data_IF_017571491788
#
_entry.id   IF_017571491788
#
_cell.length_a   1.000
_cell.length_b   1.000
_cell.length_c   1.000
_cell.angle_alpha   90.00
_cell.angle_beta   90.00
_cell.angle_gamma   90.00
#
_symmetry.space_group_name_H-M   'P 1'
#
loop_
_entity.id
_entity.type
_entity.pdbx_description
1 polymer ?
#
# COMPACT_ATOMS: atom_id res chain seq x y z
N UNK A 1 -17.95 26.42 -6.73
CA UNK A 1 -17.03 25.97 -5.24
C UNK A 1 -17.08 24.70 -5.27
N UNK A 2 -16.17 23.85 -4.56
CA UNK A 2 -15.94 22.47 -4.35
C UNK A 2 -15.34 22.55 -2.69
N UNK A 3 -15.75 21.95 -2.27
CA UNK A 3 -15.54 21.52 -1.07
C UNK A 3 -14.69 20.07 -0.88
N UNK A 4 -14.47 19.36 -1.74
CA UNK A 4 -13.62 18.42 -2.27
C UNK A 4 -12.40 18.02 -3.30
N UNK A 5 -11.49 17.68 -3.04
CA UNK A 5 -10.41 17.31 -4.30
C UNK A 5 -10.26 15.81 -3.96
N UNK A 6 -10.34 15.31 -5.14
CA UNK A 6 -10.20 13.68 -5.25
C UNK A 6 -8.85 14.12 -6.21
N UNK A 7 -7.79 13.30 -5.74
CA UNK A 7 -6.14 13.23 -6.84
C UNK A 7 -6.86 11.21 -6.97
N UNK A 8 -6.74 11.51 -8.21
CA UNK A 8 -6.11 9.89 -9.27
C UNK A 8 -4.88 10.42 -10.10
N UNK A 9 -4.26 11.42 -10.38
CA UNK A 9 -2.82 11.58 -11.38
C UNK A 9 -1.76 10.10 -11.02
N UNK A 10 -1.96 9.11 -10.17
CA UNK A 10 -0.86 8.76 -9.93
C UNK A 10 0.59 8.71 -10.19
N UNK A 11 0.69 10.18 -9.75
CA UNK A 11 1.85 10.60 -9.85
C UNK A 11 1.92 10.87 -8.58
N UNK A 12 3.11 10.91 -7.86
CA UNK A 12 3.44 10.88 -6.57
C UNK A 12 3.65 12.14 -5.98
N UNK A 13 4.35 12.87 -6.57
CA UNK A 13 5.08 14.51 -6.96
C UNK A 13 3.69 15.24 -6.82
N UNK A 14 3.10 14.53 -7.99
CA UNK A 14 1.76 16.11 -8.07
C UNK A 14 0.56 15.65 -7.40
N UNK A 15 0.27 13.73 -7.03
CA UNK A 15 -0.43 13.81 -5.68
C UNK A 15 -0.21 14.79 -4.22
N UNK A 16 0.78 14.71 -3.94
CA UNK A 16 1.69 15.71 -2.99
C UNK A 16 1.30 17.14 -3.19
N UNK A 17 1.92 17.68 -4.30
CA UNK A 17 0.98 19.06 -4.51
C UNK A 17 -0.53 19.60 -4.19
N UNK A 18 -1.27 18.56 -4.69
CA UNK A 18 -2.69 18.41 -4.97
C UNK A 18 -2.61 18.59 -3.59
N UNK A 19 -3.08 17.57 -2.74
CA UNK A 19 -3.12 17.46 -1.70
C UNK A 19 -3.18 18.68 -0.66
N UNK A 20 -1.63 19.41 -0.75
CA UNK A 20 -1.25 20.46 -0.19
C UNK A 20 -1.82 21.82 -0.47
N UNK A 21 -2.37 21.92 -1.51
CA UNK A 21 -3.00 22.91 -2.19
C UNK A 21 -4.54 22.93 -1.39
N UNK A 22 -4.92 21.78 -1.74
CA UNK A 22 -6.09 21.26 -1.46
C UNK A 22 -6.67 21.50 0.19
N UNK A 23 -5.24 21.24 0.59
CA UNK A 23 -5.70 21.61 2.48
C UNK A 23 -5.59 22.94 3.01
N UNK A 24 -4.62 23.71 1.79
CA UNK A 24 -4.27 24.85 1.76
C UNK A 24 -5.70 26.08 1.90
N UNK A 25 -6.52 25.95 0.14
CA UNK A 25 -7.31 26.15 0.60
C UNK A 25 -8.33 25.36 1.00
N UNK A 26 -8.53 25.45 1.87
CA UNK A 26 -9.61 24.33 3.40
C UNK A 26 -10.13 23.44 2.76
N UNK A 27 -9.84 22.51 1.49
CA UNK A 27 -11.24 21.23 1.31
C UNK A 27 -10.38 20.07 1.74
N UNK A 28 -11.21 19.35 1.52
CA UNK A 28 -10.88 17.76 1.81
C UNK A 28 -9.96 17.09 0.55
N UNK A 29 -9.64 16.16 1.50
CA UNK A 29 -8.81 15.56 -0.20
C UNK A 29 -9.07 13.65 0.12
N UNK A 30 -9.30 13.53 -0.97
CA UNK A 30 -9.59 11.71 -1.31
C UNK A 30 -8.66 11.41 -2.21
N UNK A 31 -7.40 10.51 -1.66
CA UNK A 31 -7.10 10.15 -2.32
C UNK A 31 -6.47 9.03 -3.25
N UNK A 32 -6.58 8.74 -3.79
CA UNK A 32 -6.48 7.27 -5.14
C UNK A 32 -5.24 7.09 -5.57
N UNK A 33 -3.90 8.43 -5.72
CA UNK A 33 -2.93 8.01 -5.40
C UNK A 33 -2.13 7.50 -4.09
N UNK A 34 -2.07 6.25 -4.25
CA UNK A 34 -1.64 5.57 -2.80
C UNK A 34 -0.23 5.68 -2.93
N UNK A 35 0.64 6.14 -3.71
CA UNK A 35 1.44 5.78 -3.91
C UNK A 35 2.74 7.22 -3.14
N UNK A 36 1.89 8.27 -3.00
CA UNK A 36 1.57 9.42 -2.45
C UNK A 36 1.79 9.11 -1.30
N UNK A 37 0.79 8.57 -0.62
CA UNK A 37 0.31 7.88 0.84
C UNK A 37 1.19 7.32 1.60
N UNK A 38 1.61 5.96 0.81
CA UNK A 38 2.47 5.54 1.35
C UNK A 38 3.98 6.03 1.61
N UNK A 39 4.43 6.97 0.52
CA UNK A 39 5.36 7.87 0.80
C UNK A 39 5.53 8.89 2.17
N UNK A 40 4.60 9.51 1.82
CA UNK A 40 4.15 10.91 2.72
C UNK A 40 2.59 10.93 3.64
N UNK A 41 2.24 10.07 3.58
CA UNK A 41 1.08 9.99 4.36
C UNK A 41 0.89 10.84 5.70
N UNK A 42 2.15 10.08 6.46
CA UNK A 42 2.10 10.64 8.03
C UNK A 42 1.92 12.17 8.24
N UNK A 43 2.94 12.94 6.83
CA UNK A 43 3.28 13.87 7.22
C UNK A 43 1.20 14.96 6.59
N UNK A 44 0.71 14.34 5.64
CA UNK A 44 -0.36 14.77 4.78
C UNK A 44 -1.82 14.48 5.96
N UNK A 45 -1.37 13.35 6.29
CA UNK A 45 -2.49 13.11 7.27
C UNK A 45 -2.40 14.57 8.59
N UNK A 46 -0.91 14.69 9.23
CA UNK A 46 -0.75 15.83 10.09
C UNK A 46 -1.13 17.21 9.70
N UNK A 47 -0.59 17.68 8.16
CA UNK A 47 -0.98 19.06 7.36
C UNK A 47 -2.58 18.83 7.39
N UNK A 48 -3.18 17.56 7.07
CA UNK A 48 -5.37 18.02 6.86
C UNK A 48 -5.40 18.21 8.39
N UNK A 49 -4.96 17.56 9.39
CA UNK A 49 -5.34 17.85 10.80
C UNK A 49 -5.13 19.15 11.18
N UNK A 50 -3.80 19.63 10.69
CA UNK A 50 -3.87 21.41 11.07
C UNK A 50 -4.28 22.51 10.13
N UNK A 51 -4.71 22.04 9.10
CA UNK A 51 -5.64 22.53 8.01
C UNK A 51 -7.00 22.54 8.82
N UNK A 52 -7.77 21.59 9.20
CA UNK A 52 -9.12 21.54 9.77
C UNK A 52 -9.86 20.22 8.78
N UNK A 53 -8.95 20.17 7.96
CA UNK A 53 -9.53 19.20 6.65
C UNK A 53 -9.47 17.79 6.71
N UNK A 54 -10.80 16.83 6.14
CA UNK A 54 -10.32 15.51 6.07
C UNK A 54 -9.39 14.84 4.83
N UNK A 55 -8.41 13.89 5.06
CA UNK A 55 -7.57 13.28 4.55
C UNK A 55 -7.90 11.76 4.27
N UNK A 56 -7.92 11.05 3.48
CA UNK A 56 -8.39 9.76 3.45
C UNK A 56 -7.78 9.13 2.08
N UNK A 57 -7.65 8.04 1.81
CA UNK A 57 -7.67 6.97 1.06
C UNK A 57 -9.09 6.65 0.16
N UNK A 58 -9.15 6.85 -1.22
CA UNK A 58 -10.73 6.64 -1.73
C UNK A 58 -10.96 4.97 -1.61
N UNK A 59 -12.58 5.25 -1.28
CA UNK A 59 -13.28 3.93 -1.04
C UNK A 59 -13.34 2.80 -2.04
N UNK A 60 -12.95 2.00 -2.50
CA UNK A 60 -13.52 0.63 -3.60
C UNK A 60 -11.75 0.61 -4.00
N UNK A 61 -10.93 1.34 -3.60
CA UNK A 61 -9.50 0.92 -4.01
C UNK A 61 -8.94 -0.53 -2.56
N UNK A 62 -8.40 -1.60 -2.95
CA UNK A 62 -7.97 -2.60 -2.24
C UNK A 62 -7.49 -2.63 -0.91
N UNK A 63 -6.65 -0.94 -0.38
CA UNK A 63 -6.30 -0.81 0.59
C UNK A 63 -7.69 -0.57 1.68
N UNK A 64 -8.64 0.41 1.29
CA UNK A 64 -10.11 0.53 1.74
C UNK A 64 -10.77 -0.81 1.90
N UNK A 65 -10.64 -1.66 0.92
CA UNK A 65 -11.76 -2.46 1.01
C UNK A 65 -11.19 -3.40 1.63
N UNK A 66 -10.13 -3.66 2.45
CA UNK A 66 -9.59 -4.77 3.22
C UNK A 66 -9.50 -3.92 4.50
N UNK A 67 -9.48 -2.64 4.80
CA UNK A 67 -9.70 -1.52 5.88
C UNK A 67 -11.19 -1.97 6.34
N UNK A 68 -12.31 -2.00 5.32
CA UNK A 68 -13.83 -2.33 5.73
C UNK A 68 -13.72 -3.74 6.40
N UNK A 69 -13.24 -4.92 5.88
CA UNK A 69 -12.93 -6.26 6.92
C UNK A 69 -12.30 -5.98 8.32
N UNK A 70 -10.96 -5.23 8.06
CA UNK A 70 -10.57 -5.18 8.99
C UNK A 70 -11.13 -4.38 10.61
N UNK A 71 -11.71 -3.36 10.46
CA UNK A 71 -12.54 -3.03 10.91
C UNK A 71 -14.29 -3.23 11.51
N UNK A 72 -14.18 -4.05 10.46
CA UNK A 72 -15.54 -5.02 11.04
C UNK A 72 -15.12 -6.37 12.00
N UNK A 73 -13.82 -6.92 11.76
CA UNK A 73 -13.28 -8.06 12.54
C UNK A 73 -12.58 -7.44 13.89
N UNK A 74 -11.83 -6.03 13.86
CA UNK A 74 -11.27 -5.53 14.83
C UNK A 74 -12.82 -4.57 16.03
N UNK A 75 -13.89 -4.45 15.38
CA UNK A 75 -14.86 -3.95 15.87
C UNK A 75 -15.79 -4.75 16.53
N UNK A 76 -15.19 -6.14 16.80
CA UNK A 76 -16.10 -7.55 17.60
C UNK A 76 -14.78 -7.75 18.46
N UNK A 77 -14.01 -7.30 18.26
CA UNK A 77 -12.56 -7.21 19.58
C UNK A 77 -11.84 -8.61 19.22
N UNK A 78 -11.95 -9.14 17.91
CA UNK A 78 -11.08 -9.94 17.24
C UNK A 78 -10.03 -9.92 16.57
N UNK A 79 -8.90 -10.84 17.14
CA UNK A 79 -7.38 -10.09 16.59
C UNK A 79 -6.96 -10.55 14.63
N UNK A 80 -6.59 -9.72 14.35
CA UNK A 80 -6.72 -9.82 12.90
C UNK A 80 -4.85 -10.55 12.34
N UNK A 81 -4.92 -11.78 12.33
CA UNK A 81 -3.88 -12.74 12.11
C UNK A 81 -2.83 -12.00 10.78
N UNK A 82 -3.69 -11.83 9.49
CA UNK A 82 -3.37 -11.53 8.40
C UNK A 82 -4.53 -10.67 7.39
N UNK A 83 -4.02 -9.72 6.75
CA UNK A 83 -4.91 -9.23 5.76
C UNK A 83 -4.68 -8.43 4.91
N UNK A 84 -5.38 -8.82 3.51
CA UNK A 84 -4.33 -8.19 2.29
C UNK A 84 -5.57 -8.66 1.12
N UNK A 85 -4.95 -9.09 0.16
CA UNK A 85 -5.43 -9.05 -1.18
C UNK A 85 -5.27 -10.94 -2.13
N UNK A 86 -6.14 -10.49 -3.09
CA UNK A 86 -5.60 -11.20 -3.96
C UNK A 86 -4.65 -10.47 -5.45
N UNK A 87 -4.25 -11.29 -6.35
CA UNK A 87 -3.49 -11.15 -7.12
C UNK A 87 -3.58 -11.26 -8.39
N UNK A 88 -4.07 -11.40 -9.43
CA UNK A 88 -4.21 -11.88 -11.05
C UNK A 88 -4.20 -11.80 -11.98
N UNK A 89 -2.64 -10.57 -12.07
CA UNK A 89 -1.91 -10.61 -12.54
C UNK A 89 -0.99 -11.32 -13.02
N UNK A 90 0.10 -11.73 -13.72
CA UNK A 90 1.26 -12.25 -14.08
C UNK A 90 1.82 -11.54 -12.80
N UNK A 91 3.65 -12.44 -12.19
CA UNK A 91 3.92 -11.63 -11.37
C UNK A 91 5.28 -11.61 -12.03
N UNK A 92 5.91 -10.84 -13.17
CA UNK A 92 7.01 -10.33 -13.55
C UNK A 92 7.59 -9.42 -13.62
N UNK A 93 8.68 -9.70 -12.78
CA UNK A 93 9.28 -8.35 -11.68
C UNK A 93 9.95 -7.55 -13.12
N UNK A 94 10.32 -7.93 -14.36
CA UNK A 94 11.20 -7.43 -15.03
C UNK A 94 10.74 -6.84 -16.49
N UNK A 95 8.90 -6.91 -16.14
CA UNK A 95 8.40 -6.07 -17.40
C UNK A 95 8.36 -4.73 -17.33
N UNK A 96 8.00 -4.29 -18.67
CA UNK A 96 8.21 -2.71 -19.15
C UNK A 96 7.24 -2.54 -20.08
N UNK A 97 6.66 -0.99 -20.18
CA UNK A 97 5.91 -0.93 -21.11
C UNK A 97 5.70 -1.19 -22.72
N UNK A 98 7.06 -1.39 -22.91
CA UNK A 98 7.25 -1.97 -24.39
C UNK A 98 6.60 -3.08 -24.54
N UNK A 99 6.60 -4.33 -23.34
CA UNK A 99 6.36 -5.50 -23.72
C UNK A 99 4.42 -5.59 -23.73
N UNK A 100 3.89 -4.32 -23.06
CA UNK A 100 2.87 -4.40 -22.83
C UNK A 100 2.07 -3.74 -23.64
N UNK A 101 2.58 -2.69 -24.47
CA UNK A 101 1.74 -1.66 -25.48
C UNK A 101 0.64 -2.41 -25.97
N UNK A 102 0.56 -3.34 -26.91
CA UNK A 102 -1.20 -3.50 -27.19
C UNK A 102 -1.94 -4.18 -26.20
N UNK A 103 -1.11 -4.88 -25.35
CA UNK A 103 -2.62 -5.40 -23.97
C UNK A 103 -2.95 -3.92 -23.42
N UNK A 104 -2.35 -3.29 -23.30
CA UNK A 104 -2.94 -1.77 -22.54
C UNK A 104 -3.68 -1.33 -23.62
N UNK A 105 -3.01 -0.76 -24.93
CA UNK A 105 -4.39 -0.33 -25.75
C UNK A 105 -5.37 -1.29 -25.85
N UNK A 106 -5.26 -2.71 -26.07
CA UNK A 106 -6.95 -3.64 -26.07
C UNK A 106 -7.90 -3.01 -24.76
N UNK A 107 -7.33 -2.99 -23.95
CA UNK A 107 -8.02 -2.43 -22.40
C UNK A 107 -8.08 -0.82 -22.18
N UNK A 108 -7.84 -0.26 -22.96
CA UNK A 108 -7.71 1.33 -22.82
C UNK A 108 -7.02 1.67 -21.94
N UNK A 109 -5.82 1.29 -21.19
CA UNK A 109 -4.76 1.50 -20.23
C UNK A 109 -3.75 2.04 -20.51
N UNK A 110 -3.02 3.12 -19.76
CA UNK A 110 -1.61 3.15 -19.84
C UNK A 110 -0.90 1.86 -19.84
N UNK A 111 0.14 1.69 -20.56
CA UNK A 111 1.17 0.77 -20.44
C UNK A 111 1.72 0.99 -19.27
N UNK A 112 2.65 1.68 -19.05
CA UNK A 112 2.89 2.19 -17.51
C UNK A 112 2.30 1.70 -16.55
N UNK A 113 0.83 2.02 -15.65
CA UNK A 113 0.13 1.56 -15.50
C UNK A 113 0.13 -0.11 -14.95
N UNK A 114 -0.41 -0.74 -16.78
CA UNK A 114 -0.46 -1.82 -16.76
C UNK A 114 0.44 -2.86 -15.83
N UNK A 115 2.28 -2.62 -16.28
CA UNK A 115 3.26 -2.98 -15.63
C UNK A 115 3.28 -2.70 -14.07
N UNK A 116 2.56 -1.66 -13.79
CA UNK A 116 3.10 -1.90 -12.42
C UNK A 116 1.75 -2.62 -11.50
N UNK A 117 0.98 -3.34 -12.03
CA UNK A 117 0.12 -4.35 -11.79
C UNK A 117 0.97 -5.81 -12.04
N UNK A 118 1.57 -6.01 -13.16
CA UNK A 118 2.50 -7.29 -13.64
C UNK A 118 4.04 -7.31 -12.61
N UNK A 119 4.34 -6.24 -12.72
CA UNK A 119 6.21 -6.13 -11.95
C UNK A 119 5.14 -6.26 -10.37
N UNK A 120 4.62 -6.15 -10.09
CA UNK A 120 3.88 -6.23 -8.40
C UNK A 120 4.49 -5.23 -7.70
N UNK A 121 4.43 -3.55 -8.00
CA UNK A 121 4.44 -2.94 -7.78
C UNK A 121 3.19 -2.25 -7.06
N UNK A 122 2.14 -2.16 -7.66
CA UNK A 122 0.81 -2.22 -6.95
C UNK A 122 0.74 -2.81 -6.28
N UNK A 123 0.25 -3.88 -6.03
CA UNK A 123 0.39 -5.07 -4.96
C UNK A 123 1.94 -4.40 -3.80
N UNK A 124 3.15 -4.35 -3.66
CA UNK A 124 3.60 -3.90 -2.91
C UNK A 124 3.22 -2.59 -1.94
N UNK A 125 2.33 -1.49 -3.04
CA UNK A 125 2.28 -0.07 -2.86
C UNK A 125 0.81 -0.44 -1.64
N UNK A 126 0.20 -1.42 -2.38
CA UNK A 126 -1.16 -1.59 -1.40
C UNK A 126 -1.14 -1.98 -0.11
N UNK A 127 -0.19 -2.88 -0.43
CA UNK A 127 -0.26 -3.88 1.44
C UNK A 127 0.38 -2.71 2.22
N UNK A 128 1.54 -1.89 1.77
CA UNK A 128 2.54 -0.66 2.32
C UNK A 128 0.85 0.06 2.98
N UNK A 129 0.20 0.64 2.33
CA UNK A 129 -1.03 1.46 2.64
C UNK A 129 -1.50 0.99 3.74
N UNK A 130 -2.29 -0.86 4.03
CA UNK A 130 -2.75 -1.37 4.67
C UNK A 130 -1.91 -1.48 6.10
N UNK A 131 -0.67 -1.77 5.83
CA UNK A 131 0.38 -1.80 6.82
C UNK A 131 0.32 0.02 7.91
N UNK A 132 0.83 0.31 6.88
CA UNK A 132 0.62 1.69 7.37
C UNK A 132 -0.81 2.59 8.45
N UNK A 133 -1.82 2.20 7.83
CA UNK A 133 -2.63 2.24 8.13
C UNK A 133 -3.41 1.26 9.60
N UNK A 134 -2.82 0.58 9.68
CA UNK A 134 -3.48 -0.72 10.74
C UNK A 134 -2.10 -1.11 12.11
N UNK A 135 -0.84 -0.99 11.06
CA UNK A 135 -0.09 -0.85 12.79
C UNK A 135 0.49 -2.50 12.14
N UNK A 136 -0.50 -3.36 11.07
CA UNK A 136 0.16 -4.90 10.32
C UNK A 136 1.50 -5.01 9.17
N UNK A 137 2.33 -5.59 9.78
CA UNK A 137 3.84 -5.54 8.47
C UNK A 137 3.59 -6.30 7.84
N UNK A 138 4.71 -6.27 7.00
CA UNK A 138 5.02 -7.75 6.04
C UNK A 138 5.80 -8.58 6.91
N UNK A 139 5.49 -9.55 6.71
CA UNK A 139 6.27 -10.87 7.28
C UNK A 139 7.86 -10.83 7.05
N UNK A 140 7.76 -10.40 6.19
CA UNK A 140 9.25 -10.48 5.57
C UNK A 140 9.31 -9.23 4.26
N UNK A 141 10.28 -8.96 3.71
CA UNK A 141 10.28 -8.69 2.81
C UNK A 141 9.82 -8.81 1.22
N UNK A 142 9.09 -7.87 0.79
CA UNK A 142 8.21 -9.02 -0.46
C UNK A 142 6.51 -9.35 0.05
N UNK A 143 6.98 -9.94 1.58
CA UNK A 143 5.56 -10.80 1.59
C UNK A 143 5.68 -12.17 1.28
N UNK A 144 4.90 -12.97 1.75
CA UNK A 144 4.87 -14.27 0.85
C UNK A 144 4.90 -14.65 -0.51
N UNK A 145 3.39 -14.05 -0.73
CA UNK A 145 2.59 -14.20 -2.02
C UNK A 145 2.29 -15.41 -2.15
N UNK A 146 1.61 -16.68 -1.17
CA UNK A 146 1.44 -17.88 -1.43
C UNK A 146 0.39 -18.25 -2.40
N UNK A 147 0.61 -19.39 -3.34
CA UNK A 147 -0.83 -19.66 -4.40
C UNK A 147 -2.03 -20.41 -3.20
N UNK A 148 -2.39 -19.94 -2.26
CA UNK A 148 -3.25 -20.44 -1.40
C UNK A 148 -5.25 -20.19 -2.31
N UNK A 149 -5.73 -21.03 -1.94
CA UNK A 149 -7.03 -20.56 -2.41
C UNK A 149 -7.92 -19.86 -1.23
N UNK A 150 -9.20 -19.47 -1.41
CA UNK A 150 -9.58 -18.76 -0.72
C UNK A 150 -9.82 -19.69 0.14
N UNK A 151 -10.63 -21.07 0.16
CA UNK A 151 -10.77 -22.23 1.50
C UNK A 151 -9.87 -22.62 2.09
N UNK A 152 -8.86 -22.49 1.37
CA UNK A 152 -7.12 -22.61 2.36
C UNK A 152 -6.32 -21.57 2.69
N UNK A 153 -6.90 -20.18 3.00
CA UNK A 153 -6.45 -18.79 3.32
C UNK A 153 -5.98 -18.94 5.02
N UNK A 154 -7.25 -19.34 5.25
CA UNK A 154 -6.99 -19.50 7.05
C UNK A 154 -5.74 -20.13 7.64
N UNK A 155 -5.44 -21.24 6.70
CA UNK A 155 -4.51 -22.57 6.91
C UNK A 155 -3.23 -22.04 7.23
N UNK A 156 -3.14 -21.33 5.54
CA UNK A 156 -2.13 -21.40 5.21
C UNK A 156 -1.13 -19.67 5.95
N UNK A 157 -2.12 -18.68 5.80
CA UNK A 157 -1.62 -17.32 6.73
C UNK A 157 -2.06 -17.65 8.13
N UNK A 158 -1.39 -18.55 8.83
CA UNK A 158 -1.76 -18.73 9.93
C UNK A 158 -0.11 -18.96 10.37
N UNK A 159 0.20 -18.54 12.01
CA UNK A 159 1.42 -19.17 12.35
C UNK A 159 2.04 -20.50 12.11
N UNK A 160 3.51 -20.48 11.95
CA UNK A 160 4.31 -21.35 11.75
C UNK A 160 4.18 -22.61 12.48
N UNK A 161 3.79 -22.08 13.65
CA UNK A 161 3.19 -22.98 15.30
C UNK A 161 1.91 -23.82 15.65
N UNK A 162 1.25 -23.02 14.16
CA UNK A 162 0.01 -23.74 13.78
C UNK A 162 -0.09 -24.35 12.53
N UNK A 163 1.03 -24.57 11.50
CA UNK A 163 0.75 -25.33 10.57
C UNK A 163 0.58 -23.89 9.63
N UNK A 164 1.36 -23.07 9.58
CA UNK A 164 1.08 -22.02 8.13
C UNK A 164 2.33 -21.70 7.66
N UNK A 165 2.47 -20.29 6.94
CA UNK A 165 3.60 -19.68 6.76
C UNK A 165 4.06 -18.67 7.38
N UNK A 166 3.07 -17.85 8.64
CA UNK A 166 3.66 -16.74 9.53
C UNK A 166 4.67 -16.84 10.37
N UNK A 167 5.76 -16.24 10.17
CA UNK A 167 6.71 -16.05 11.60
C UNK A 167 5.84 -15.34 12.69
N UNK A 168 4.87 -14.77 12.87
CA UNK A 168 4.33 -13.55 13.46
C UNK A 168 2.68 -13.85 13.42
N UNK A 169 1.64 -12.64 14.03
CA UNK A 169 0.67 -12.34 13.79
C UNK A 169 0.65 -10.78 13.63
N UNK A 170 -0.40 -10.79 12.60
CA UNK A 170 -0.77 -9.07 12.23
C UNK A 170 0.36 -8.60 11.34
N UNK A 171 -0.28 -9.21 10.19
CA UNK A 171 1.02 -9.05 8.95
C UNK A 171 0.18 -8.74 8.26
N UNK A 172 0.37 -7.99 6.88
CA UNK A 172 0.10 -7.96 5.21
C UNK A 172 0.81 -9.06 4.53
N UNK A 173 -0.17 -9.44 3.33
CA UNK A 173 0.04 -10.41 2.61
C UNK A 173 -0.68 -10.72 1.62
N UNK A 174 -0.80 -11.26 0.25
CA UNK A 174 -1.40 -11.22 -1.09
C UNK A 174 -1.51 -12.76 -1.41
N UNK A 175 -2.86 -13.05 -2.13
CA UNK A 175 -2.23 -14.51 -2.84
C UNK A 175 -2.38 -14.48 -4.19
N UNK A 176 -1.38 -15.13 -4.74
CA UNK A 176 -1.83 -15.44 -6.02
C UNK A 176 -2.86 -16.40 -6.62
N UNK A 177 -3.46 -16.97 -5.43
CA UNK A 177 -4.59 -17.86 -5.87
C UNK A 177 -5.74 -17.63 -7.19
N UNK A 178 -6.19 -18.50 -7.92
CA UNK A 178 -7.43 -18.19 -8.61
C UNK A 178 -8.44 -18.10 -7.90
N UNK A 179 -9.32 -16.33 -8.51
CA UNK A 179 -10.80 -16.80 -7.18
C UNK A 179 -10.41 -16.21 -6.20
N UNK A 180 -8.94 -15.29 -5.78
CA UNK A 180 -9.73 -14.47 -4.71
C UNK A 180 -9.35 -13.39 -5.29
N UNK A 181 -8.83 -13.11 -6.54
CA UNK A 181 -8.66 -11.21 -6.98
C UNK A 181 -10.01 -11.51 -8.04
N UNK A 182 -10.96 -10.58 -8.02
CA UNK A 182 -10.35 -9.11 -7.23
C UNK A 182 -10.72 -8.69 -6.14
N UNK A 183 -10.80 -9.84 -4.87
CA UNK A 183 -10.93 -9.73 -3.83
C UNK A 183 -10.31 -9.40 -2.59
N UNK A 184 -10.69 -8.99 -1.47
CA UNK A 184 -9.78 -8.67 -0.16
C UNK A 184 -10.05 -9.57 0.85
N UNK A 185 -9.29 -9.70 1.88
CA UNK A 185 -9.81 -10.92 2.95
C UNK A 185 -9.17 -10.71 4.23
N UNK A 186 -9.45 -10.82 5.27
CA UNK A 186 -8.57 -10.51 6.85
C UNK A 186 -8.48 -12.23 7.28
N UNK A 187 -7.75 -12.78 7.93
CA UNK A 187 -7.61 -13.76 8.18
C UNK A 187 -7.78 -13.93 10.12
N UNK A 188 -8.70 -14.02 10.91
CA UNK A 188 -8.66 -13.83 12.15
C UNK A 188 -8.49 -15.17 13.16
N UNK A 189 -8.19 -15.05 13.97
CA UNK A 189 -8.12 -16.35 15.29
C UNK A 189 -9.47 -16.37 16.39
N UNK A 190 -9.74 -16.95 16.48
CA UNK A 190 -11.39 -17.48 17.51
C UNK A 190 -10.76 -18.90 18.23
N UNK A 191 -10.23 -18.59 19.53
CA UNK A 191 -9.94 -19.63 20.02
C UNK A 191 -11.18 -20.40 21.64
N UNK A 192 -12.11 -19.37 21.94
CA UNK A 192 -13.11 -19.71 22.74
C UNK A 192 -14.74 -20.23 22.17
N UNK A 193 -14.48 -21.56 22.61
CA UNK A 193 -15.18 -23.05 22.17
C UNK A 193 -16.89 -22.17 21.94
N UNK A 194 -17.02 -21.27 22.23
CA UNK A 194 -18.46 -21.04 21.91
C UNK A 194 -18.58 -20.36 21.02
N UNK A 195 -17.60 -19.72 20.64
CA UNK A 195 -17.24 -18.68 19.20
C UNK A 195 -16.76 -19.57 17.85
N UNK A 196 -16.34 -20.87 18.47
CA UNK A 196 -15.78 -21.98 17.21
C UNK A 196 -17.18 -22.60 17.01
N UNK A 197 -18.00 -23.28 18.18
CA UNK A 197 -19.40 -23.77 17.71
C UNK A 197 -20.61 -23.06 16.89
N UNK A 198 -20.40 -21.29 17.38
CA UNK A 198 -21.21 -20.83 16.61
C UNK A 198 -20.59 -20.60 15.25
N UNK A 199 -19.52 -20.20 14.92
CA UNK A 199 -18.65 -20.07 13.46
C UNK A 199 -18.76 -21.60 12.35
N UNK A 200 -19.09 -22.82 13.57
CA UNK A 200 -19.19 -24.49 12.51
C UNK A 200 -20.82 -24.19 12.71
N UNK A 201 -21.80 -23.86 12.92
CA UNK A 201 -22.91 -23.96 13.10
C UNK A 201 -23.37 -23.13 11.77
N UNK A 202 -22.37 -22.33 11.57
CA UNK A 202 -22.85 -21.29 10.32
C UNK A 202 -22.00 -21.53 9.71
N UNK A 203 -21.57 -22.68 8.53
CA UNK A 203 -20.82 -23.29 8.03
C UNK A 203 -19.27 -22.79 7.94
N UNK A 204 -18.48 -21.78 8.48
CA UNK A 204 -17.27 -21.31 8.28
C UNK A 204 -16.19 -21.53 8.42
N UNK A 205 -16.42 -23.06 9.10
CA UNK A 205 -15.34 -24.01 9.44
C UNK A 205 -15.25 -24.31 10.91
N UNK A 206 -13.99 -25.34 10.88
CA UNK A 206 -13.53 -25.67 12.63
C UNK A 206 -12.76 -24.82 12.94
N UNK A 207 -12.31 -23.85 12.66
CA UNK A 207 -11.18 -23.45 13.03
C UNK A 207 -9.90 -23.54 13.75
N UNK A 208 -9.32 -23.13 14.58
CA UNK A 208 -9.64 -21.81 15.20
C UNK A 208 -9.25 -20.65 14.14
N UNK A 209 -8.68 -20.54 13.09
CA UNK A 209 -8.59 -19.79 11.83
C UNK A 209 -9.64 -19.77 11.28
N UNK A 210 -9.94 -18.20 10.97
CA UNK A 210 -11.36 -18.03 9.55
C UNK A 210 -11.20 -17.12 9.32
N UNK A 211 -11.49 -17.19 7.38
CA UNK A 211 -11.45 -16.10 6.69
C UNK A 211 -12.46 -15.29 6.47
N UNK A 212 -12.51 -13.93 6.22
CA UNK A 212 -13.48 -13.11 5.91
C UNK A 212 -12.87 -12.73 4.69
N UNK A 213 -14.16 -12.92 3.45
CA UNK A 213 -13.75 -12.14 2.25
C UNK A 213 -14.91 -11.54 1.55
N UNK A 214 -14.14 -10.46 0.90
CA UNK A 214 -14.92 -9.57 0.07
C UNK A 214 -14.56 -9.68 -1.34
N UNK A 215 -15.64 -10.26 -2.26
CA UNK A 215 -15.08 -10.57 -3.20
C UNK A 215 -14.82 -9.70 -4.54
N UNK A 216 -15.34 -8.57 -4.55
CA UNK A 216 -14.97 -6.96 -5.13
C UNK A 216 -14.34 -6.16 -4.20
N UNK A 217 -13.67 -5.36 -5.26
CA UNK A 217 -13.44 -3.85 -5.09
C UNK A 217 -13.92 -2.97 -5.88
N UNK A 218 -14.67 -1.73 -5.77
CA UNK A 218 -15.22 -1.12 -7.07
C UNK A 218 -14.78 0.32 -6.92
N UNK A 219 -13.24 0.38 -7.52
CA UNK A 219 -12.34 1.31 -7.47
C UNK A 219 -12.94 3.09 -7.70
N UNK A 220 -13.34 2.96 -8.64
CA UNK A 220 -14.03 4.48 -8.90
C UNK A 220 -15.04 4.41 -8.94
N UNK A 221 -16.04 3.33 -8.41
CA UNK A 221 -17.70 3.53 -8.30
C UNK A 221 -17.74 3.45 -6.90
N UNK A 222 -16.75 3.15 -6.23
CA UNK A 222 -16.99 3.75 -4.52
C UNK A 222 -16.64 4.72 -3.64
N UNK A 223 -15.32 5.79 -5.18
CA UNK A 223 -15.08 6.95 -4.52
C UNK A 223 -15.81 8.12 -3.91
N UNK A 224 -17.17 7.85 -4.51
CA UNK A 224 -18.02 9.13 -4.29
C UNK A 224 -18.11 9.16 -2.83
N UNK A 225 -18.22 7.89 -2.22
CA UNK A 225 -19.20 7.53 -0.84
C UNK A 225 -17.60 8.34 -0.21
N UNK A 226 -16.45 8.52 0.07
CA UNK A 226 -15.39 8.97 0.73
C UNK A 226 -15.75 10.55 0.73
N UNK A 227 -15.49 11.03 -0.87
CA UNK A 227 -16.53 12.35 -0.86
C UNK A 227 -17.66 12.61 0.25
N UNK A 228 -18.24 11.65 -0.08
CA UNK A 228 -20.11 12.35 0.85
C UNK A 228 -19.39 12.05 2.56
N UNK A 229 -18.65 11.34 3.09
CA UNK A 229 -18.07 11.09 3.72
C UNK A 229 -17.69 12.02 4.57
N UNK A 230 -16.35 12.64 3.81
CA UNK A 230 -15.54 13.48 4.15
C UNK A 230 -16.52 14.76 4.36
N UNK A 231 -16.98 15.12 3.24
CA UNK A 231 -18.31 16.48 3.38
C UNK A 231 -19.15 16.54 4.37
N UNK A 232 -20.03 15.38 4.65
CA UNK A 232 -21.73 15.41 5.30
C UNK A 232 -20.77 14.92 6.77
N UNK A 233 -20.00 14.19 6.98
CA UNK A 233 -19.66 13.63 8.38
C UNK A 233 -18.33 13.62 8.52
N UNK A 234 -17.78 14.29 8.02
CA UNK A 234 -15.92 14.98 8.97
C UNK A 234 -15.35 13.17 9.01
N UNK A 235 -15.19 12.27 7.96
CA UNK A 235 -15.19 11.17 8.22
C UNK A 235 -14.10 10.90 7.49
N UNK A 236 -12.81 9.91 7.70
CA UNK A 236 -12.15 9.10 6.45
C UNK A 236 -12.34 7.67 6.50
N UNK A 237 -11.94 7.11 5.13
CA UNK A 237 -12.62 5.63 5.26
C UNK A 237 -11.54 5.20 6.12
N UNK A 238 -10.11 5.52 5.27
CA UNK A 238 -8.59 5.02 5.76
C UNK A 238 -8.04 6.33 5.73
N UNK A 239 -6.87 6.06 7.04
CA UNK A 239 -5.95 7.45 7.19
C UNK A 239 -5.06 6.28 7.26
N UNK A 240 -3.31 7.24 7.18
CA UNK A 240 -2.51 6.16 7.42
C UNK A 240 -2.14 6.71 9.27
N UNK A 241 -1.39 5.79 9.81
CA UNK A 241 -1.23 5.90 11.40
C UNK A 241 -0.40 7.34 11.37
N UNK A 242 -0.35 7.69 12.68
CA UNK A 242 1.27 8.86 12.72
C UNK A 242 2.46 8.68 12.79
N UNK A 243 3.00 7.55 13.14
CA UNK A 243 3.70 6.53 12.74
C UNK A 243 3.86 4.88 12.08
N UNK A 244 4.23 5.76 10.95
CA UNK A 244 4.01 4.82 9.25
C UNK A 244 4.70 3.13 10.26
N UNK A 245 4.72 1.80 9.48
CA UNK A 245 5.39 0.63 9.99
C UNK A 245 6.06 -0.12 9.32
N UNK A 246 5.41 0.22 7.32
CA UNK A 246 5.88 0.16 5.84
C UNK A 246 6.71 0.33 5.41
N UNK A 247 6.98 0.34 4.71
CA UNK A 247 7.57 1.19 3.61
C UNK A 247 7.62 0.40 2.61
N UNK A 248 7.43 1.17 1.17
CA UNK A 248 7.62 0.50 -0.24
C UNK A 248 8.74 1.09 -0.69
N UNK A 249 9.80 0.47 -0.83
CA UNK A 249 10.73 0.56 -0.96
C UNK A 249 10.88 0.45 -2.46
N UNK A 250 12.23 0.82 -3.45
CA UNK A 250 12.62 0.76 -4.62
C UNK A 250 13.79 -0.10 -4.82
N UNK A 251 13.40 -1.11 -5.99
CA UNK A 251 14.08 -2.38 -6.41
C UNK A 251 14.52 -2.44 -7.31
N UNK A 252 15.97 -2.53 -8.17
CA UNK A 252 16.35 -2.67 -9.51
C UNK A 252 15.71 -3.62 -10.32
N UNK A 253 14.69 -3.35 -11.66
CA UNK A 253 14.37 -4.35 -12.24
C UNK A 253 15.71 -5.05 -13.21
N UNK A 254 16.69 -4.47 -13.57
CA UNK A 254 17.43 -4.85 -14.04
C UNK A 254 18.99 -4.24 -13.87
N UNK A 255 20.11 -4.55 -13.85
CA UNK A 255 21.53 -3.66 -13.74
C UNK A 255 21.42 -2.38 -14.53
N UNK A 256 22.16 -1.19 -13.24
CA UNK A 256 21.92 0.27 -13.79
C UNK A 256 23.25 0.46 -13.32
N UNK A 257 23.98 0.79 -14.26
CA UNK A 257 25.54 1.53 -14.64
C UNK A 257 25.16 2.49 -13.59
N UNK A 258 26.33 3.19 -12.87
CA UNK A 258 26.23 4.73 -12.31
C UNK A 258 25.88 5.35 -13.51
N UNK A 259 25.47 6.25 -12.87
CA UNK A 259 24.84 7.83 -13.99
C UNK A 259 23.67 7.73 -14.58
N UNK A 260 23.01 6.52 -14.33
CA UNK A 260 21.83 6.12 -14.82
C UNK A 260 20.90 6.82 -13.82
N UNK A 261 20.01 7.46 -14.88
CA UNK A 261 18.58 8.72 -14.71
C UNK A 261 17.43 7.65 -14.43
N UNK A 262 16.95 7.42 -13.47
CA UNK A 262 15.37 6.67 -13.02
C UNK A 262 14.42 7.16 -13.45
N UNK A 263 13.67 6.95 -14.45
CA UNK A 263 12.49 6.68 -14.65
C UNK A 263 11.08 6.89 -13.76
N UNK A 264 10.11 6.62 -14.21
CA UNK A 264 9.25 6.80 -13.38
C UNK A 264 8.58 5.04 -13.15
N UNK A 265 7.67 4.73 -11.99
CA UNK A 265 7.03 3.90 -11.31
C UNK A 265 6.51 2.98 -12.56
N UNK A 266 6.56 1.91 -12.73
CA UNK A 266 5.95 0.94 -13.79
C UNK A 266 6.90 1.14 -15.19
N UNK A 267 8.23 1.82 -15.32
CA UNK A 267 8.89 1.95 -16.22
C UNK A 267 10.35 0.80 -16.35
N UNK A 268 11.23 1.20 -16.73
CA UNK A 268 12.10 0.18 -16.69
C UNK A 268 13.36 -0.12 -16.06
N UNK A 269 13.25 1.19 -14.39
CA UNK A 269 14.56 1.09 -13.90
C UNK A 269 13.99 0.21 -13.05
N UNK A 270 13.03 0.37 -12.26
CA UNK A 270 13.11 -0.16 -10.72
C UNK A 270 11.33 -0.26 -10.52
N UNK A 271 11.41 -0.50 -9.35
CA UNK A 271 9.65 -1.40 -8.65
C UNK A 271 9.33 -1.51 -7.88
N UNK A 272 8.71 -1.56 -6.72
CA UNK A 272 8.23 -1.49 -5.36
C UNK A 272 8.52 -2.99 -4.93
N UNK A 273 8.80 -2.40 -3.51
CA UNK A 273 9.14 -3.89 -2.91
C UNK A 273 8.40 -3.43 -0.81
N UNK A 274 7.56 -4.02 -0.69
CA UNK A 274 6.82 -3.53 0.68
C UNK A 274 8.24 -4.50 1.66
N UNK A 275 8.41 -3.45 2.61
CA UNK A 275 8.88 -3.93 3.70
C UNK A 275 8.88 -3.27 5.14
N UNK A 276 9.56 -3.48 6.37
CA UNK A 276 8.77 -3.18 7.42
C UNK A 276 9.85 -1.96 7.43
N UNK A 277 9.57 -0.50 7.88
CA UNK A 277 9.93 0.75 8.03
C UNK A 277 10.98 0.61 8.44
N UNK A 278 11.35 -0.10 9.88
CA UNK A 278 12.69 -0.43 10.32
C UNK A 278 13.38 -0.96 9.43
N UNK A 279 13.49 -2.13 8.60
CA UNK A 279 14.33 -2.66 7.68
C UNK A 279 14.55 -1.59 6.56
N UNK A 280 13.32 -1.27 5.83
CA UNK A 280 14.03 0.03 4.98
C UNK A 280 14.92 1.18 5.85
N UNK A 281 14.81 1.56 6.58
CA UNK A 281 15.65 2.85 7.47
C UNK A 281 16.77 1.97 8.23
N UNK A 282 17.59 0.65 8.51
CA UNK A 282 18.45 0.32 8.75
C UNK A 282 19.59 -0.12 7.34
N UNK A 283 18.80 -0.24 5.89
CA UNK A 283 19.69 -0.22 4.94
C UNK A 283 19.61 1.25 4.08
N UNK A 284 18.97 2.19 4.43
CA UNK A 284 18.84 3.24 3.95
C UNK A 284 18.14 3.69 2.43
N UNK A 285 16.97 2.22 2.57
CA UNK A 285 16.28 1.92 1.17
C UNK A 285 15.39 3.70 0.50
N UNK A 286 15.69 3.64 -0.65
CA UNK A 286 14.86 4.70 -1.41
C UNK A 286 13.51 4.46 -1.38
N UNK A 287 12.41 5.00 -0.89
CA UNK A 287 11.17 4.69 -0.79
C UNK A 287 10.77 4.58 -2.44
N UNK A 288 10.11 4.05 -3.02
CA UNK A 288 9.31 3.96 -4.56
C UNK A 288 9.12 5.58 -4.62
N UNK A 289 8.25 6.14 -4.22
CA UNK A 289 7.60 7.30 -4.82
C UNK A 289 8.90 8.56 -4.94
N UNK A 290 10.13 8.37 -4.00
CA UNK A 290 11.12 9.41 -4.51
C UNK A 290 12.24 9.33 -5.55
N UNK A 291 12.28 7.68 -6.23
CA UNK A 291 12.88 7.81 -7.19
C UNK A 291 12.89 8.29 -8.34
N UNK A 292 12.06 8.30 -8.76
CA UNK A 292 11.85 9.18 -9.87
C UNK A 292 12.68 10.34 -10.18
N UNK A 293 13.22 10.67 -11.65
CA UNK A 293 13.95 11.64 -11.62
C UNK A 293 15.65 11.60 -10.89
N UNK A 294 15.90 10.46 -10.10
CA UNK A 294 17.20 10.45 -9.52
C UNK A 294 18.01 9.75 -10.09
N UNK A 295 19.01 9.39 -9.89
CA UNK A 295 20.39 9.44 -10.82
C UNK A 295 21.24 8.42 -9.71
N UNK A 296 21.62 7.09 -10.42
CA UNK A 296 22.43 6.02 -9.60
C UNK A 296 24.01 6.20 -9.32
N UNK A 297 24.46 6.67 -8.24
CA UNK A 297 26.25 7.07 -7.95
C UNK A 297 26.34 5.75 -7.67
N UNK A 298 26.61 4.58 -8.15
CA UNK A 298 27.05 3.42 -8.14
C UNK A 298 26.49 2.31 -9.00
N UNK A 299 26.87 1.36 -9.85
CA UNK A 299 26.23 -0.21 -10.19
C UNK A 299 25.26 -0.72 -9.46
N UNK A 300 24.17 -0.61 -9.61
CA UNK A 300 23.13 -1.45 -8.90
C UNK A 300 22.75 -2.64 -9.69
N UNK A 301 22.86 -3.81 -9.14
CA UNK A 301 22.41 -5.19 -9.49
C UNK A 301 20.90 -5.37 -9.80
N UNK A 302 20.00 -6.05 -10.71
CA UNK A 302 18.98 -6.20 -10.23
C UNK A 302 18.59 -7.39 -9.47
N UNK A 303 17.81 -6.80 -8.51
CA UNK A 303 16.88 -7.61 -7.85
C UNK A 303 17.72 -6.49 -6.04
N UNK A 304 18.61 -5.88 -6.28
CA UNK A 304 19.28 -4.99 -5.20
C UNK A 304 18.29 -3.79 -5.19
N UNK A 305 18.23 -3.40 -3.59
CA UNK A 305 17.45 -1.51 -3.32
C UNK A 305 18.04 -0.69 -3.54
N UNK A 306 17.58 0.20 -4.39
CA UNK A 306 17.84 1.53 -4.58
C UNK A 306 18.17 2.06 -3.11
N UNK A 307 19.21 2.35 -2.15
CA UNK A 307 19.44 3.14 -1.09
C UNK A 307 19.88 4.76 -1.56
N UNK A 308 19.98 5.46 -0.45
CA UNK A 308 20.66 6.81 -0.29
C UNK A 308 21.96 6.81 -0.84
N UNK A 309 23.14 5.36 -0.58
CA UNK A 309 24.41 5.54 -0.90
C UNK A 309 24.98 5.26 -2.36
N UNK A 310 23.87 4.47 -2.80
CA UNK A 310 23.88 3.87 -4.25
C UNK A 310 23.33 5.07 -5.20
N UNK A 311 22.27 5.86 -4.44
CA UNK A 311 21.40 6.94 -5.69
C UNK A 311 21.07 8.23 -4.82
N UNK A 312 21.02 9.21 -5.78
CA UNK A 312 20.97 10.76 -5.45
C UNK A 312 19.93 11.44 -5.77
N UNK A 313 18.99 11.44 -5.36
CA UNK A 313 17.31 11.46 -5.87
C UNK A 313 17.57 13.09 -6.01
N UNK A 314 16.27 13.60 -6.59
CA UNK A 314 15.89 14.82 -7.60
C UNK A 314 15.64 15.72 -5.75
N UNK A 315 16.08 16.66 -5.51
CA UNK A 315 15.72 17.27 -4.22
C UNK A 315 14.68 18.84 -4.72
N UNK A 316 14.52 18.58 -6.49
CA UNK A 316 13.87 19.74 -6.86
C UNK A 316 12.35 19.56 -6.64
N UNK A 317 11.95 18.47 -6.58
CA UNK A 317 10.77 17.37 -6.10
C UNK A 317 10.09 17.58 -4.90
N UNK A 318 9.18 18.32 -5.08
CA UNK A 318 8.19 18.56 -3.50
C UNK A 318 8.04 17.05 -2.81
N UNK A 319 7.86 16.34 -3.27
CA UNK A 319 7.43 15.34 -2.50
C UNK A 319 8.74 14.70 -1.47
N UNK A 320 9.91 15.07 -2.28
CA UNK A 320 11.03 14.78 -1.86
C UNK A 320 11.53 15.63 -0.33
N UNK A 321 11.20 17.11 -0.53
CA UNK A 321 11.15 17.51 0.51
C UNK A 321 10.03 17.50 1.65
N UNK A 322 9.05 17.09 1.35
CA UNK A 322 8.36 16.80 2.21
C UNK A 322 8.49 15.74 2.65
N UNK A 323 8.81 14.21 2.09
CA UNK A 323 9.52 13.32 2.80
C UNK A 323 10.95 13.47 4.32
N UNK A 324 11.70 14.49 3.79
CA UNK A 324 12.88 14.72 4.13
C UNK A 324 11.49 15.53 5.78
N UNK A 325 10.62 16.62 5.57
CA UNK A 325 10.15 16.81 6.81
C UNK A 325 9.23 15.93 7.45
N UNK A 326 8.82 14.94 6.52
CA UNK A 326 8.23 13.70 7.37
C UNK A 326 9.09 13.00 8.39
N UNK A 327 10.59 12.45 7.74
CA UNK A 327 11.25 11.88 8.38
C UNK A 327 12.04 12.67 9.77
N UNK A 328 12.04 13.95 9.61
CA UNK A 328 12.27 14.52 11.00
C UNK A 328 11.30 14.99 12.22
N UNK A 329 10.41 15.15 11.36
CA UNK A 329 8.83 14.92 12.50
C UNK A 329 9.05 13.30 13.34
N UNK A 330 8.62 12.72 12.80
CA UNK A 330 9.12 11.12 13.53
C UNK A 330 10.24 11.23 13.83
N UNK A 331 11.62 11.82 13.67
CA UNK A 331 12.69 11.57 14.48
C UNK A 331 12.40 12.71 15.89
N UNK A 332 11.52 13.52 15.68
CA UNK A 332 10.73 14.20 17.16
C UNK A 332 11.56 15.66 16.72
N UNK A 333 12.26 16.00 15.16
CA UNK A 333 12.84 17.51 15.43
C UNK A 333 11.53 18.40 15.44
N UNK A 334 12.14 19.44 16.00
CA UNK A 334 10.42 20.08 16.36
C UNK A 334 10.23 21.38 15.35
N UNK A 335 11.24 21.39 14.59
CA UNK A 335 11.12 22.35 12.94
C UNK A 335 10.62 21.40 12.30
N UNK A 336 10.18 20.31 12.19
CA UNK A 336 9.82 19.46 11.64
C UNK A 336 8.57 19.28 11.04
N UNK A 337 7.67 19.77 12.24
CA UNK A 337 6.02 20.44 12.10
C UNK A 337 5.25 20.97 10.85
N UNK A 338 4.16 20.44 10.43
CA UNK A 338 3.97 20.72 9.21
C UNK A 338 3.08 22.55 8.83
#
# INVERSE_FOLDING_TARGET
>A
LVDVVIDATGNPNVGAQVALRAMEAGKHIVMMNVEADVTIGAWLRRAAEKAGVVYTLGAGDEPSSAMELINFVQGMGWPVIAAGKGKNNPFRVEATPDEYREEAARRNMNPRMLVEFVDGSKTMIEMTAIANATGLVPDRPGMHGPDAKLADLHKVLCPREDGGLLSRRGVVDFTVAKGVAPGVFVVTELRHPRLRERMHDLHLGEGPYYTFFRPYHLTSLEVPLSAAAAVLFRQSHMIPLERPVGECAALAKKDLPAGTRLDAIGEHCYRGWATTRAHARSIRAVPLGLAQGGVTTAPIRAGEYLTEDNCRLDETLEIVRLRRLQDRMLDGDAGAAP
#
